data_IF_535087234769
#
_entry.id   IF_535087234769
#
_cell.length_a   1.000
_cell.length_b   1.000
_cell.length_c   1.000
_cell.angle_alpha   90.00
_cell.angle_beta   90.00
_cell.angle_gamma   90.00
#
_symmetry.space_group_name_H-M   'P 1'
#
loop_
_entity.id
_entity.type
_entity.pdbx_description
1 polymer ?
#
# COMPACT_ATOMS: atom_id res chain seq x y z
N UNK A 1 43.78 64.24 25.88
CA UNK A 1 43.77 62.83 26.84
C UNK A 1 43.52 62.07 25.71
N UNK A 2 44.21 60.59 25.54
CA UNK A 2 44.61 60.16 24.28
C UNK A 2 43.51 58.69 24.83
N UNK A 3 43.13 58.40 23.13
CA UNK A 3 42.57 57.69 23.13
C UNK A 3 42.34 56.22 23.63
N UNK A 4 43.61 56.13 24.32
CA UNK A 4 43.38 54.47 24.89
C UNK A 4 43.26 54.81 25.96
N UNK A 5 43.09 56.04 26.96
CA UNK A 5 42.54 56.37 28.27
C UNK A 5 40.98 56.24 28.28
N UNK A 6 40.17 56.11 27.01
CA UNK A 6 38.94 55.95 26.98
C UNK A 6 38.17 55.08 26.65
N UNK A 7 39.04 53.83 25.94
CA UNK A 7 38.91 52.49 26.26
C UNK A 7 38.86 51.83 27.70
N UNK A 8 39.84 52.11 28.52
CA UNK A 8 39.85 51.41 29.44
C UNK A 8 39.42 51.86 30.41
N UNK A 9 38.89 52.81 30.58
CA UNK A 9 37.49 53.33 31.32
C UNK A 9 36.22 52.96 30.97
N UNK A 10 36.16 52.70 29.52
CA UNK A 10 34.74 52.06 28.81
C UNK A 10 34.90 50.56 29.60
N UNK A 11 35.80 49.83 29.53
CA UNK A 11 35.84 48.64 30.06
C UNK A 11 35.83 48.03 31.38
N UNK A 12 36.70 48.81 32.10
CA UNK A 12 36.38 48.85 33.69
C UNK A 12 34.40 49.60 33.81
N UNK A 13 34.26 50.42 33.38
CA UNK A 13 32.86 50.95 33.36
C UNK A 13 31.73 49.51 33.21
N UNK A 14 32.25 48.57 31.98
CA UNK A 14 31.46 47.19 31.13
C UNK A 14 31.48 46.22 32.57
N UNK A 15 32.80 46.39 32.72
CA UNK A 15 32.92 45.08 33.47
C UNK A 15 31.99 45.55 35.21
N UNK A 16 32.55 46.66 35.96
CA UNK A 16 31.79 46.95 37.30
C UNK A 16 29.76 46.70 37.11
N UNK A 17 29.44 46.93 36.38
CA UNK A 17 28.04 47.35 35.44
C UNK A 17 27.92 45.56 35.59
N UNK A 18 28.64 44.94 34.62
CA UNK A 18 28.55 42.93 35.03
C UNK A 18 28.21 42.36 36.24
N UNK A 19 29.45 42.93 37.08
CA UNK A 19 29.28 42.55 38.31
C UNK A 19 28.35 42.98 39.31
N UNK A 20 27.86 44.00 39.28
CA UNK A 20 26.61 44.87 39.22
C UNK A 20 25.07 43.54 39.26
N UNK A 21 25.23 43.92 37.52
CA UNK A 21 24.03 42.67 37.47
C UNK A 21 24.00 41.51 37.90
N UNK A 22 25.16 40.97 38.10
CA UNK A 22 25.18 39.44 38.24
C UNK A 22 24.74 39.71 39.58
N UNK A 23 25.21 40.44 40.56
CA UNK A 23 24.74 40.00 41.57
C UNK A 23 23.43 39.94 42.57
N UNK A 24 22.76 40.47 41.38
CA UNK A 24 21.33 40.89 41.96
C UNK A 24 20.25 40.09 41.02
N UNK A 25 20.56 39.13 39.47
CA UNK A 25 19.78 38.36 38.73
C UNK A 25 19.53 37.25 39.75
N UNK A 26 17.85 36.76 40.10
CA UNK A 26 17.68 35.84 41.11
C UNK A 26 18.05 34.49 39.99
N UNK A 27 18.23 33.63 40.55
CA UNK A 27 18.46 32.34 39.83
C UNK A 27 17.76 31.44 38.78
N UNK A 28 16.89 31.94 39.14
CA UNK A 28 15.83 31.22 37.73
C UNK A 28 15.39 31.55 36.76
N UNK A 29 16.05 33.07 36.55
CA UNK A 29 16.68 34.13 35.37
C UNK A 29 17.55 32.91 34.38
N UNK A 30 18.77 32.75 35.15
CA UNK A 30 19.80 32.05 34.63
C UNK A 30 19.65 30.43 34.43
N UNK A 31 18.24 30.15 34.97
CA UNK A 31 17.88 28.56 34.57
C UNK A 31 16.99 28.44 33.14
N UNK A 32 16.08 29.55 33.43
CA UNK A 32 15.35 29.59 32.28
C UNK A 32 15.52 30.02 31.28
N UNK A 33 16.44 31.29 30.92
CA UNK A 33 17.40 31.65 29.80
C UNK A 33 18.77 29.96 29.27
N UNK A 34 18.90 29.35 30.27
CA UNK A 34 19.91 28.40 30.03
C UNK A 34 18.82 27.23 29.15
N UNK A 35 18.11 27.08 29.61
CA UNK A 35 16.85 26.00 29.02
C UNK A 35 16.39 26.72 28.28
N UNK A 36 16.33 27.53 27.75
CA UNK A 36 15.83 28.23 26.28
C UNK A 36 16.83 28.40 25.28
N UNK A 37 18.04 28.88 25.56
CA UNK A 37 19.02 28.54 24.45
C UNK A 37 19.18 26.94 24.27
N UNK A 38 19.42 25.96 24.80
CA UNK A 38 19.36 24.78 24.82
C UNK A 38 18.48 24.16 23.59
N UNK A 39 16.74 24.48 23.95
CA UNK A 39 15.80 24.42 23.73
C UNK A 39 15.85 24.65 22.13
N UNK A 40 16.43 25.94 21.75
CA UNK A 40 16.90 26.61 20.46
C UNK A 40 17.83 26.28 19.77
N UNK A 41 19.32 25.31 20.17
CA UNK A 41 19.90 24.87 20.10
C UNK A 41 19.64 23.03 19.20
N UNK A 42 18.74 23.14 20.17
CA UNK A 42 18.21 21.50 20.26
C UNK A 42 17.25 21.55 18.79
N UNK A 43 16.28 22.34 18.92
CA UNK A 43 15.52 22.61 17.43
C UNK A 43 16.12 22.96 16.39
N UNK A 44 17.44 23.72 16.29
CA UNK A 44 18.14 23.66 15.17
C UNK A 44 18.67 22.78 15.14
N UNK A 45 19.12 21.38 15.58
CA UNK A 45 19.64 20.66 15.13
C UNK A 45 18.87 19.10 15.04
N UNK A 46 17.50 19.34 15.45
CA UNK A 46 16.40 18.69 14.77
C UNK A 46 15.80 18.69 13.77
N UNK A 47 15.53 19.91 13.42
CA UNK A 47 15.31 20.66 11.87
C UNK A 47 16.68 20.43 11.23
N UNK A 48 16.72 19.32 9.70
CA UNK A 48 17.80 19.65 9.17
C UNK A 48 16.99 20.63 8.21
N UNK A 49 17.30 22.21 8.56
CA UNK A 49 17.23 23.32 7.72
C UNK A 49 18.55 23.80 7.21
N UNK A 50 19.77 22.39 7.10
CA UNK A 50 21.23 23.19 6.61
C UNK A 50 21.24 22.58 5.42
N UNK A 51 20.44 22.18 4.68
CA UNK A 51 20.62 21.23 3.08
C UNK A 51 19.63 21.69 2.51
N UNK A 52 19.51 23.23 2.17
CA UNK A 52 18.98 23.40 0.77
C UNK A 52 19.68 22.97 -0.66
N UNK A 53 20.68 22.44 -0.93
CA UNK A 53 21.33 22.11 -2.29
C UNK A 53 20.76 20.23 -2.14
N UNK A 54 20.23 19.75 -1.31
CA UNK A 54 19.80 18.57 -1.20
C UNK A 54 18.02 18.51 -1.31
N UNK A 55 17.46 19.69 -0.92
CA UNK A 55 16.01 19.55 -1.56
C UNK A 55 15.99 19.84 -2.95
N UNK A 56 16.59 20.99 -3.27
CA UNK A 56 17.01 21.87 -5.05
C UNK A 56 17.14 20.12 -5.99
N UNK A 57 18.08 19.40 -5.67
CA UNK A 57 18.73 17.42 -5.91
C UNK A 57 17.57 17.04 -6.45
N UNK A 58 16.47 17.13 -5.04
CA UNK A 58 15.35 15.99 -5.16
C UNK A 58 14.59 16.62 -6.23
N UNK A 59 14.38 17.95 -6.46
CA UNK A 59 13.01 18.77 -6.82
C UNK A 59 13.93 18.54 -8.29
N UNK A 60 14.93 18.42 -8.63
CA UNK A 60 15.59 18.25 -10.23
C UNK A 60 15.55 16.97 -10.47
N UNK A 61 15.48 15.66 -9.53
CA UNK A 61 15.36 14.85 -10.06
C UNK A 61 14.17 14.37 -10.03
N UNK A 62 13.20 14.92 -9.44
CA UNK A 62 11.77 14.23 -9.66
C UNK A 62 11.18 15.16 -10.87
N UNK A 63 11.73 16.50 -11.35
CA UNK A 63 11.30 16.87 -12.23
C UNK A 63 11.84 16.40 -13.73
N UNK A 64 12.99 15.50 -13.52
CA UNK A 64 13.83 15.01 -14.62
C UNK A 64 12.68 13.55 -14.70
N UNK A 65 12.54 12.90 -14.01
CA UNK A 65 11.41 11.74 -13.74
C UNK A 65 10.10 12.37 -14.44
N UNK A 66 9.75 13.13 -14.21
CA UNK A 66 7.85 14.08 -14.18
C UNK A 66 8.28 14.17 -15.70
N UNK A 67 9.53 14.91 -16.27
CA UNK A 67 9.74 15.02 -17.96
C UNK A 67 9.61 14.03 -18.66
N UNK A 68 10.54 12.59 -17.92
CA UNK A 68 10.51 11.32 -18.71
C UNK A 68 9.00 10.79 -19.12
N UNK A 69 8.58 11.16 -17.58
CA UNK A 69 6.86 10.53 -17.51
C UNK A 69 6.08 10.91 -18.69
N UNK A 70 6.13 12.25 -19.03
CA UNK A 70 5.19 13.61 -19.87
C UNK A 70 5.77 12.76 -20.88
N UNK A 71 7.00 12.73 -21.63
CA UNK A 71 7.30 12.76 -23.03
C UNK A 71 7.04 10.99 -23.32
N UNK A 72 6.74 10.10 -22.08
CA UNK A 72 6.43 8.76 -22.32
C UNK A 72 4.96 8.48 -22.67
N UNK A 73 4.15 9.46 -21.82
CA UNK A 73 2.38 9.83 -22.68
C UNK A 73 2.32 10.72 -23.32
N UNK A 74 3.38 11.63 -23.87
CA UNK A 74 3.22 12.50 -25.14
C UNK A 74 3.18 11.67 -26.49
N UNK A 75 4.11 10.46 -26.47
CA UNK A 75 4.30 9.49 -27.34
C UNK A 75 3.20 8.81 -27.56
N UNK A 76 2.37 8.46 -26.18
CA UNK A 76 1.18 7.45 -26.42
C UNK A 76 -0.10 7.85 -26.89
N UNK A 77 -0.30 9.07 -26.69
CA UNK A 77 -1.34 10.34 -27.38
C UNK A 77 -1.26 10.66 -28.88
N UNK A 78 0.15 11.09 -29.16
CA UNK A 78 0.15 11.43 -30.48
C UNK A 78 0.39 9.96 -31.25
N UNK A 79 0.84 8.95 -30.87
CA UNK A 79 0.23 7.43 -31.88
C UNK A 79 -1.21 7.31 -31.87
N UNK A 80 -2.11 7.76 -30.86
CA UNK A 80 -3.47 7.38 -31.12
C UNK A 80 -4.55 8.26 -31.37
N UNK A 81 -3.79 9.58 -31.96
CA UNK A 81 -4.53 10.57 -32.58
C UNK A 81 -4.68 10.90 -33.97
N UNK A 82 -3.92 10.24 -34.65
CA UNK A 82 -3.44 10.93 -36.24
C UNK A 82 -3.57 9.25 -36.74
N UNK A 83 -5.30 8.46 -36.91
CA UNK A 83 -5.01 7.67 -37.58
C UNK A 83 -6.68 7.57 -38.30
N UNK A 84 -6.91 8.73 -38.89
CA UNK A 84 -7.92 8.91 -39.36
C UNK A 84 -7.92 10.04 -41.16
N UNK A 85 -8.18 9.67 -42.17
CA UNK A 85 -7.72 10.54 -43.12
C UNK A 85 -6.43 11.01 -43.43
N UNK A 86 -6.01 10.48 -44.36
CA UNK A 86 -5.98 11.01 -46.21
C UNK A 86 -4.81 9.90 -47.16
N UNK A 87 -5.60 10.18 -48.14
CA UNK A 87 -5.56 9.70 -49.41
C UNK A 87 -3.85 8.90 -49.85
N UNK A 88 -3.70 7.69 -50.29
CA UNK A 88 -3.05 6.99 -51.44
C UNK A 88 -1.74 8.00 -52.03
N UNK A 89 -0.67 7.94 -52.17
CA UNK A 89 0.24 7.91 -52.84
C UNK A 89 1.87 7.78 -52.21
N UNK A 90 2.59 6.68 -53.51
CA UNK A 90 4.34 7.20 -53.25
C UNK A 90 5.06 6.32 -52.19
N UNK A 91 5.62 5.90 -52.54
CA UNK A 91 6.58 4.99 -52.28
C UNK A 91 8.13 5.77 -51.66
N UNK A 92 8.43 5.53 -50.32
CA UNK A 92 10.53 5.60 -50.38
C UNK A 92 10.79 4.51 -49.29
N UNK A 93 12.01 3.66 -49.22
CA UNK A 93 12.17 2.76 -48.77
C UNK A 93 13.12 2.99 -47.57
N UNK A 94 12.75 2.64 -46.44
CA UNK A 94 13.97 2.75 -45.03
C UNK A 94 14.10 1.45 -44.64
N UNK A 95 14.73 1.07 -45.03
CA UNK A 95 15.31 -0.93 -44.51
C UNK A 95 15.48 -0.88 -43.02
N UNK A 96 14.78 -1.66 -42.75
CA UNK A 96 14.49 -2.19 -41.02
C UNK A 96 14.69 -3.77 -41.45
N UNK A 97 15.28 -4.55 -40.29
CA UNK A 97 15.22 -5.67 -40.64
C UNK A 97 13.70 -6.88 -40.20
N UNK A 98 13.43 -7.54 -40.27
CA UNK A 98 12.23 -8.04 -40.29
C UNK A 98 12.18 -8.63 -38.83
N UNK A 99 11.25 -7.82 -37.99
CA UNK A 99 11.10 -8.88 -37.05
C UNK A 99 10.05 -9.70 -37.37
N UNK A 100 10.72 -11.27 -37.79
CA UNK A 100 9.65 -11.93 -38.40
C UNK A 100 9.30 -12.41 -37.01
N UNK A 101 7.53 -12.51 -37.58
CA UNK A 101 6.53 -12.60 -36.09
C UNK A 101 6.63 -14.33 -35.80
N UNK A 102 7.51 -13.49 -35.05
CA UNK A 102 8.20 -14.83 -33.82
C UNK A 102 6.43 -15.92 -33.44
N UNK A 103 6.27 -16.96 -34.00
CA UNK A 103 5.10 -17.21 -33.53
C UNK A 103 5.22 -17.66 -31.61
N UNK A 104 4.15 -16.85 -31.24
CA UNK A 104 3.65 -17.51 -30.04
C UNK A 104 3.63 -18.88 -29.82
N UNK A 105 4.92 -19.85 -29.46
CA UNK A 105 5.55 -20.77 -28.97
C UNK A 105 3.98 -21.43 -28.21
N UNK A 106 3.55 -22.36 -28.34
CA UNK A 106 2.45 -23.06 -27.74
C UNK A 106 3.22 -23.26 -26.90
N UNK A 107 2.47 -22.53 -25.45
CA UNK A 107 3.15 -22.66 -24.10
C UNK A 107 3.04 -24.09 -23.99
N UNK A 108 4.04 -24.77 -23.86
CA UNK A 108 4.67 -26.53 -23.11
C UNK A 108 3.63 -26.98 -22.66
N UNK A 109 3.30 -27.89 -23.12
CA UNK A 109 2.48 -28.90 -22.54
C UNK A 109 2.98 -29.79 -21.31
N UNK A 110 3.17 -28.85 -20.06
CA UNK A 110 3.46 -29.15 -18.79
C UNK A 110 2.46 -30.50 -18.52
N UNK A 111 2.83 -31.10 -18.40
CA UNK A 111 2.24 -32.74 -17.73
C UNK A 111 1.04 -32.25 -16.84
N UNK A 112 -0.60 -32.03 -17.45
CA UNK A 112 -1.48 -31.72 -16.42
C UNK A 112 -1.34 -32.56 -15.43
N UNK A 113 -0.50 -32.74 -13.93
CA UNK A 113 -1.16 -33.32 -13.17
C UNK A 113 -2.39 -34.19 -13.01
N UNK A 114 -2.42 -35.15 -12.93
CA UNK A 114 -3.38 -36.19 -13.13
C UNK A 114 -4.13 -35.74 -11.93
N UNK A 115 -5.39 -35.73 -12.42
CA UNK A 115 -6.68 -35.41 -11.71
C UNK A 115 -6.85 -35.22 -10.31
N UNK A 116 -5.74 -35.83 -9.33
CA UNK A 116 -6.05 -36.29 -8.44
C UNK A 116 -4.88 -35.94 -7.19
N UNK A 117 -3.37 -35.53 -7.74
CA UNK A 117 -2.44 -35.26 -7.23
C UNK A 117 -2.15 -33.80 -6.86
N UNK A 118 -2.77 -32.96 -7.94
CA UNK A 118 -2.63 -31.65 -7.87
C UNK A 118 -3.15 -30.87 -6.72
N UNK A 119 -2.25 -29.68 -5.96
CA UNK A 119 -2.65 -29.20 -4.95
C UNK A 119 -3.83 -28.45 -5.45
N UNK A 120 -4.84 -28.59 -4.42
CA UNK A 120 -6.08 -27.55 -4.77
C UNK A 120 -5.60 -26.31 -4.47
N UNK A 121 -6.69 -25.21 -5.39
CA UNK A 121 -6.23 -24.01 -5.13
C UNK A 121 -6.91 -23.59 -3.75
N UNK A 122 -6.80 -22.50 -3.13
CA UNK A 122 -7.27 -21.77 -1.94
C UNK A 122 -8.19 -20.80 -1.81
N UNK A 123 -9.51 -20.87 -1.33
CA UNK A 123 -10.06 -19.64 -1.14
C UNK A 123 -10.30 -19.27 0.82
N UNK A 124 -9.54 -18.60 0.96
CA UNK A 124 -9.47 -17.76 2.35
C UNK A 124 -11.13 -17.15 2.42
N UNK A 125 -11.62 -17.81 3.25
CA UNK A 125 -12.81 -16.78 3.94
C UNK A 125 -12.42 -16.35 5.23
N UNK A 126 -11.96 -14.97 5.54
CA UNK A 126 -11.49 -14.41 7.14
C UNK A 126 -13.09 -13.66 7.60
N UNK A 127 -14.07 -14.03 8.25
CA UNK A 127 -15.23 -13.51 8.91
C UNK A 127 -14.81 -12.88 10.17
N UNK A 128 -14.53 -11.66 10.01
CA UNK A 128 -14.18 -10.60 11.60
C UNK A 128 -15.48 -10.40 11.77
N UNK A 129 -15.45 -10.01 13.23
CA UNK A 129 -16.63 -9.06 13.83
C UNK A 129 -17.16 -7.38 12.60
N UNK A 130 -16.40 -7.30 12.45
CA UNK A 130 -16.13 -5.79 11.27
C UNK A 130 -16.24 -5.92 10.32
N UNK A 131 -15.19 -7.12 9.20
CA UNK A 131 -15.55 -7.04 8.15
C UNK A 131 -15.21 -8.41 7.90
N UNK A 132 -15.39 -8.88 6.37
CA UNK A 132 -15.96 -10.13 5.88
C UNK A 132 -14.76 -9.58 4.45
N UNK A 133 -13.54 -10.79 4.32
CA UNK A 133 -12.24 -10.64 3.79
C UNK A 133 -12.32 -11.90 2.82
N UNK A 134 -12.46 -12.44 1.37
CA UNK A 134 -12.14 -13.34 0.41
C UNK A 134 -11.44 -13.08 -0.73
N UNK A 135 -10.69 -13.97 -0.37
CA UNK A 135 -9.36 -13.80 -1.11
C UNK A 135 -9.01 -15.61 -1.98
N UNK A 136 -8.80 -15.53 -3.23
CA UNK A 136 -8.73 -16.53 -3.86
C UNK A 136 -6.92 -16.80 -4.56
N UNK A 137 -6.47 -17.66 -3.87
CA UNK A 137 -4.94 -18.11 -3.65
C UNK A 137 -4.53 -19.22 -4.56
N UNK A 138 -3.21 -19.15 -5.57
CA UNK A 138 -3.24 -20.56 -5.84
C UNK A 138 -2.58 -21.18 -4.45
N UNK A 139 -2.30 -22.80 -5.15
CA UNK A 139 -1.71 -23.35 -3.53
C UNK A 139 -0.31 -23.29 -2.71
N UNK A 140 0.18 -22.69 -3.90
CA UNK A 140 2.12 -22.14 -3.29
C UNK A 140 1.40 -20.88 -2.27
N UNK A 141 0.38 -20.66 -2.45
CA UNK A 141 -0.07 -18.96 -1.42
C UNK A 141 -0.12 -17.83 -1.92
N UNK A 142 0.19 -17.57 -3.43
CA UNK A 142 0.27 -16.43 -4.27
C UNK A 142 -1.46 -16.00 -4.41
N UNK A 143 -1.63 -14.51 -4.15
CA UNK A 143 -2.67 -14.15 -4.32
C UNK A 143 -3.87 -13.90 -5.77
N UNK A 144 -4.77 -14.70 -6.15
CA UNK A 144 -5.09 -14.31 -8.00
C UNK A 144 -5.43 -12.96 -7.35
N UNK A 145 -6.86 -13.08 -6.70
CA UNK A 145 -8.16 -12.50 -6.55
C UNK A 145 -8.10 -11.97 -4.99
N UNK A 146 -8.61 -10.61 -4.69
CA UNK A 146 -9.64 -10.48 -3.19
C UNK A 146 -10.56 -9.61 -3.52
N UNK A 147 -11.64 -9.77 -2.33
CA UNK A 147 -12.82 -8.64 -2.57
C UNK A 147 -12.74 -8.55 -1.00
N UNK A 148 -13.65 -7.67 -0.43
CA UNK A 148 -13.76 -7.49 0.89
C UNK A 148 -15.18 -6.59 0.82
N UNK A 149 -16.26 -6.52 2.41
CA UNK A 149 -17.22 -5.75 2.32
C UNK A 149 -16.53 -4.16 1.55
N UNK A 150 -15.95 -3.34 1.82
CA UNK A 150 -14.99 -2.57 1.93
C UNK A 150 -15.01 -2.24 0.43
N UNK A 151 -14.40 -3.44 -0.09
CA UNK A 151 -14.44 -3.37 -1.76
C UNK A 151 -15.63 -3.15 -2.84
N UNK A 152 -16.37 -3.87 -2.03
CA UNK A 152 -17.76 -3.81 -2.46
C UNK A 152 -18.93 -2.70 -2.20
N UNK A 153 -18.19 -1.22 -2.09
CA UNK A 153 -18.29 -0.14 -1.74
C UNK A 153 -19.28 -0.07 -0.21
N UNK A 154 -19.16 -1.24 0.81
CA UNK A 154 -19.77 -0.37 2.15
C UNK A 154 -18.71 0.34 2.90
N UNK A 155 -19.44 1.62 3.97
CA UNK A 155 -18.27 1.67 4.47
C UNK A 155 -18.79 2.09 5.67
N UNK A 156 -17.90 1.93 6.61
CA UNK A 156 -17.51 2.20 8.11
C UNK A 156 -18.11 0.44 8.48
N UNK A 157 -19.25 0.65 9.30
CA UNK A 157 -19.99 -0.18 10.13
C UNK A 157 -20.78 -0.93 9.06
N UNK A 158 -20.92 -0.32 7.88
CA UNK A 158 -21.44 -0.91 7.13
C UNK A 158 -21.01 -2.72 6.06
N UNK A 159 -19.56 -2.46 6.66
CA UNK A 159 -18.67 -3.53 6.04
C UNK A 159 -19.02 -4.37 6.70
N UNK A 160 -19.35 -4.83 8.04
CA UNK A 160 -19.79 -5.94 8.67
C UNK A 160 -20.85 -6.77 8.62
N UNK A 161 -21.90 -6.40 7.71
CA UNK A 161 -23.15 -6.63 7.39
C UNK A 161 -23.24 -8.13 6.86
N UNK A 162 -24.31 -8.72 7.12
CA UNK A 162 -24.90 -9.78 6.29
C UNK A 162 -24.44 -9.78 4.36
N UNK A 163 -25.09 -8.71 4.67
CA UNK A 163 -25.03 -8.07 2.55
C UNK A 163 -23.92 -7.67 2.35
N UNK A 164 -22.81 -7.21 3.08
CA UNK A 164 -21.35 -6.66 2.43
C UNK A 164 -20.82 -7.93 2.21
N UNK A 165 -20.62 -9.45 3.05
CA UNK A 165 -20.45 -10.70 3.03
C UNK A 165 -20.72 -11.21 1.57
N UNK A 166 -21.87 -10.99 1.47
CA UNK A 166 -22.74 -11.66 0.55
C UNK A 166 -22.19 -11.34 -0.52
N UNK A 167 -22.29 -10.06 -1.39
CA UNK A 167 -21.76 -9.33 -2.09
C UNK A 167 -19.86 -9.20 -2.71
N UNK A 168 -19.16 -9.30 -1.75
CA UNK A 168 -17.58 -10.35 -1.25
C UNK A 168 -17.35 -11.33 -2.01
N UNK A 169 -18.53 -12.08 -1.67
CA UNK A 169 -18.07 -13.45 -2.12
C UNK A 169 -18.65 -13.94 -3.66
N UNK A 170 -19.86 -12.83 -4.15
CA UNK A 170 -20.32 -12.80 -5.49
C UNK A 170 -18.84 -12.39 -6.77
N UNK A 171 -18.23 -10.98 -5.82
CA UNK A 171 -17.46 -10.56 -6.71
C UNK A 171 -16.31 -11.44 -7.06
N UNK A 172 -15.92 -12.27 -5.55
CA UNK A 172 -14.74 -13.24 -5.83
C UNK A 172 -15.44 -14.49 -6.74
N UNK A 173 -16.50 -15.03 -7.07
CA UNK A 173 -17.16 -15.90 -7.73
C UNK A 173 -17.01 -15.68 -9.38
N UNK A 174 -17.42 -14.58 -9.36
CA UNK A 174 -17.52 -13.76 -10.65
C UNK A 174 -16.22 -13.89 -11.41
N UNK A 175 -14.81 -13.09 -10.67
CA UNK A 175 -13.61 -13.20 -11.10
C UNK A 175 -12.95 -14.75 -11.16
N UNK A 176 -13.55 -15.70 -10.35
CA UNK A 176 -13.10 -16.86 -10.49
C UNK A 176 -13.59 -17.27 -12.05
N UNK A 177 -15.08 -17.24 -12.00
CA UNK A 177 -15.87 -17.90 -13.45
C UNK A 177 -15.10 -16.94 -14.81
N UNK A 178 -14.68 -15.79 -14.82
CA UNK A 178 -14.15 -15.08 -15.82
C UNK A 178 -12.82 -15.42 -15.70
N UNK A 179 -11.75 -16.08 -14.66
CA UNK A 179 -10.37 -16.47 -15.22
C UNK A 179 -9.75 -17.86 -15.01
N UNK A 180 -11.15 -18.98 -15.27
CA UNK A 180 -11.15 -20.32 -14.62
C UNK A 180 -9.84 -21.21 -15.73
N UNK A 181 -10.05 -20.53 -17.09
CA UNK A 181 -9.43 -21.37 -17.62
C UNK A 181 -8.12 -20.55 -18.03
N UNK A 182 -7.59 -19.40 -17.51
CA UNK A 182 -6.52 -18.55 -17.45
C UNK A 182 -5.85 -19.05 -16.47
N UNK A 183 -6.21 -19.28 -14.83
CA UNK A 183 -5.91 -19.94 -13.72
C UNK A 183 -6.10 -21.40 -13.68
N UNK A 184 -5.98 -21.86 -14.78
CA UNK A 184 -6.59 -23.91 -15.16
C UNK A 184 -6.83 -24.10 -13.28
N UNK A 185 -8.06 -23.52 -12.84
CA UNK A 185 -8.33 -23.96 -11.30
C UNK A 185 -9.43 -24.76 -11.89
N UNK A 186 -9.00 -26.33 -11.81
CA UNK A 186 -9.27 -27.72 -11.22
C UNK A 186 -9.85 -28.04 -9.53
N UNK A 187 -9.43 -27.49 -8.82
CA UNK A 187 -9.97 -27.92 -7.18
C UNK A 187 -9.66 -26.87 -6.62
N UNK A 188 -10.33 -26.96 -5.66
CA UNK A 188 -10.61 -25.45 -4.70
C UNK A 188 -11.08 -25.83 -3.34
N UNK A 189 -9.99 -25.61 -2.45
CA UNK A 189 -10.20 -25.85 -0.82
C UNK A 189 -10.91 -24.52 -0.21
N UNK A 190 -11.80 -24.59 0.58
CA UNK A 190 -12.36 -23.57 1.45
C UNK A 190 -11.74 -23.39 2.99
N UNK A 191 -10.74 -22.24 3.04
CA UNK A 191 -10.54 -22.17 4.57
C UNK A 191 -11.32 -21.28 4.88
N UNK A 192 -12.28 -21.61 6.11
CA UNK A 192 -12.83 -20.23 7.00
C UNK A 192 -12.28 -20.00 7.88
N UNK A 193 -12.27 -18.96 8.45
CA UNK A 193 -11.24 -18.10 9.71
C UNK A 193 -12.55 -17.18 10.40
N UNK A 194 -12.82 -17.26 11.69
CA UNK A 194 -13.77 -16.62 12.37
C UNK A 194 -15.29 -17.02 12.29
N UNK A 195 -15.52 -16.37 12.67
CA UNK A 195 -17.27 -16.53 13.20
C UNK A 195 -18.06 -15.53 13.06
N UNK A 196 -17.55 -14.52 12.06
CA UNK A 196 -18.72 -13.25 11.58
C UNK A 196 -19.81 -13.33 10.92
N UNK A 197 -20.85 -12.06 10.91
CA UNK A 197 -21.75 -12.91 9.87
C UNK A 197 -21.62 -13.24 9.03
N UNK A 198 -20.31 -12.70 7.92
CA UNK A 198 -20.16 -12.59 7.04
C UNK A 198 -19.88 -14.26 6.30
N UNK A 199 -19.64 -14.99 7.84
CA UNK A 199 -19.34 -16.73 7.11
C UNK A 199 -20.63 -17.62 6.39
N UNK A 200 -21.79 -17.28 7.28
CA UNK A 200 -22.94 -17.61 6.51
C UNK A 200 -23.21 -16.76 5.17
N UNK A 201 -23.17 -15.75 5.22
CA UNK A 201 -22.81 -15.45 3.96
C UNK A 201 -22.24 -15.77 2.79
N UNK A 202 -20.74 -16.20 2.88
CA UNK A 202 -20.48 -16.51 2.00
C UNK A 202 -20.62 -17.99 1.63
N UNK A 203 -21.19 -18.89 2.71
CA UNK A 203 -21.55 -20.54 2.44
C UNK A 203 -23.43 -20.50 1.71
N UNK A 204 -23.99 -18.61 2.10
CA UNK A 204 -25.08 -19.14 1.30
C UNK A 204 -25.20 -18.39 -0.07
N UNK A 205 -24.18 -17.64 -0.02
CA UNK A 205 -23.75 -17.32 -2.01
C UNK A 205 -23.20 -18.55 -2.44
N UNK A 206 -22.39 -19.54 -1.82
CA UNK A 206 -21.92 -20.34 -2.83
C UNK A 206 -22.71 -21.25 -3.16
N UNK A 207 -23.90 -21.35 -2.00
CA UNK A 207 -25.23 -22.79 -2.04
C UNK A 207 -26.11 -22.12 -3.07
N UNK A 208 -25.73 -20.99 -3.25
CA UNK A 208 -26.88 -20.24 -4.22
C UNK A 208 -26.30 -20.09 -5.79
N UNK A 209 -27.66 -20.04 -6.71
CA UNK A 209 -27.28 -20.32 -7.69
C UNK A 209 -25.97 -19.29 -8.56
N UNK A 210 -25.28 -18.21 -7.95
CA UNK A 210 -24.33 -17.11 -8.27
C UNK A 210 -23.19 -18.30 -7.82
N UNK A 211 -22.75 -18.89 -6.80
CA UNK A 211 -22.18 -20.12 -6.53
C UNK A 211 -21.78 -21.41 -7.27
N UNK A 212 -23.05 -21.80 -8.70
CA UNK A 212 -22.69 -22.75 -8.71
C UNK A 212 -21.35 -23.83 -9.34
N UNK A 213 -20.48 -22.52 -10.42
CA UNK A 213 -19.64 -22.77 -11.30
C UNK A 213 -18.26 -22.65 -10.06
N UNK A 214 -18.30 -22.27 -8.89
CA UNK A 214 -17.56 -22.57 -7.88
C UNK A 214 -17.85 -23.72 -7.11
N UNK A 215 -19.00 -24.21 -6.37
CA UNK A 215 -19.60 -25.08 -5.70
C UNK A 215 -19.12 -26.47 -6.44
N UNK A 216 -19.19 -26.39 -7.65
CA UNK A 216 -18.74 -27.80 -8.60
C UNK A 216 -16.81 -27.87 -8.31
N UNK A 217 -16.22 -27.37 -8.22
CA UNK A 217 -15.00 -26.98 -8.23
C UNK A 217 -14.19 -27.34 -6.45
N UNK A 218 -15.50 -27.10 -5.51
CA UNK A 218 -14.92 -27.20 -4.19
C UNK A 218 -14.79 -28.66 -3.98
N UNK A 219 -13.38 -29.54 -3.06
CA UNK A 219 -13.16 -30.16 -2.81
C UNK A 219 -13.18 -30.87 -1.34
N UNK A 220 -12.96 -29.68 -0.63
CA UNK A 220 -12.83 -29.87 0.76
C UNK A 220 -13.05 -28.60 1.40
N UNK A 221 -13.48 -27.96 2.49
CA UNK A 221 -13.75 -27.20 3.18
C UNK A 221 -13.10 -27.38 4.67
N UNK A 222 -12.49 -26.56 5.46
CA UNK A 222 -11.42 -26.82 6.33
C UNK A 222 -11.66 -25.36 7.34
N UNK A 223 -11.92 -25.52 8.68
CA UNK A 223 -11.96 -24.16 9.41
C UNK A 223 -10.57 -24.09 10.19
N UNK A 224 -9.86 -23.06 9.90
CA UNK A 224 -8.67 -22.53 10.43
C UNK A 224 -8.91 -21.55 11.49
N UNK A 225 -9.58 -21.79 12.07
CA UNK A 225 -9.63 -20.44 13.16
C UNK A 225 -8.97 -20.71 14.19
N UNK A 226 -8.17 -19.56 14.32
CA UNK A 226 -6.76 -19.95 14.85
C UNK A 226 -7.02 -20.03 16.78
N UNK A 227 -7.47 -20.91 17.78
CA UNK A 227 -7.30 -21.36 19.21
C UNK A 227 -6.02 -20.94 19.43
N UNK A 228 -5.63 -20.31 20.48
CA UNK A 228 -4.08 -20.05 21.30
C UNK A 228 -4.49 -20.83 22.68
N UNK A 229 -3.62 -22.13 22.98
CA UNK A 229 -3.15 -22.68 23.76
C UNK A 229 -1.78 -22.20 24.27
N UNK A 230 -2.60 -20.56 25.65
CA UNK A 230 -1.42 -20.00 26.38
C UNK A 230 -1.42 -19.24 25.14
N UNK A 231 -0.06 -18.51 25.05
CA UNK A 231 0.16 -17.32 24.57
C UNK A 231 -0.47 -15.67 25.50
N UNK A 232 -0.01 -14.66 24.35
CA UNK A 232 -0.23 -13.44 24.88
C UNK A 232 -1.74 -13.21 25.50
N UNK A 233 -1.59 -12.34 26.60
CA UNK A 233 -2.89 -12.07 27.20
C UNK A 233 -3.72 -10.71 26.70
N UNK A 234 -5.15 -11.64 26.49
CA UNK A 234 -6.16 -10.36 25.63
C UNK A 234 -6.15 -9.69 26.51
N UNK A 235 -7.06 -8.34 25.74
CA UNK A 235 -7.01 -7.30 26.33
C UNK A 235 -7.96 -7.24 27.38
N UNK A 236 -7.91 -6.37 28.61
CA UNK A 236 -9.29 -6.64 29.13
C UNK A 236 -10.49 -6.06 28.42
N UNK A 237 -11.37 -7.10 29.23
CA UNK A 237 -12.84 -7.11 29.17
C UNK A 237 -13.38 -5.60 29.09
N UNK A 238 -14.29 -4.66 28.47
CA UNK A 238 -14.35 -3.86 28.31
C UNK A 238 -15.70 -3.56 29.33
N UNK A 239 -16.23 -2.59 29.50
CA UNK A 239 -17.45 -2.18 30.22
C UNK A 239 -17.72 -1.11 29.59
N UNK A 240 -18.69 -1.81 29.11
CA UNK A 240 -19.97 -1.34 27.90
C UNK A 240 -21.15 -0.85 28.87
#
# INVERSE_FOLDING_TARGET
>A
MTRASRFATVAAVAAAVYLLLYLNLPWWVLVSTGAYLLLQVGWGLYTFNDVPAAQDELLMAAGANAQTASAASKQVQDTTASKERVSLDAAMEFSMPEFTAAAQEPVENVPTTPRGLAKPHRLHVQATRNNTMVTFTMPTGEPLANASGGTVGFKKAGRSGYEAGYRAALRIFEKIGANQTRWRVNSIEVLWNGFGQGREAVFRAMMASEGEKVRGLVKVMTDKTPIKIGGVRPKKRRML
#
